data_IF_216274437059
#
_entry.id   IF_216274437059
#
_cell.length_a   1.000
_cell.length_b   1.000
_cell.length_c   1.000
_cell.angle_alpha   90.00
_cell.angle_beta   90.00
_cell.angle_gamma   90.00
#
_symmetry.space_group_name_H-M   'P 1'
#
loop_
_entity.id
_entity.type
_entity.pdbx_description
1 polymer ?
#
# COMPACT_ATOMS: atom_id res chain seq x y z
N UNK A 1 3.02 37.13 25.62
CA UNK A 1 4.02 37.46 23.99
C UNK A 1 3.52 36.08 22.81
N UNK A 2 3.38 37.05 21.71
CA UNK A 2 2.72 35.69 20.74
C UNK A 2 3.84 35.48 19.58
N UNK A 3 4.06 34.95 19.84
CA UNK A 3 5.56 34.30 19.04
C UNK A 3 5.05 34.15 17.56
N UNK A 4 4.51 34.64 16.46
CA UNK A 4 4.53 34.21 15.30
C UNK A 4 5.75 34.32 14.69
N UNK A 5 5.55 32.89 13.85
CA UNK A 5 6.96 32.12 13.36
C UNK A 5 7.15 33.41 12.47
N UNK A 6 8.16 33.16 11.33
CA UNK A 6 8.87 34.37 10.16
C UNK A 6 8.00 33.98 9.29
N UNK A 7 7.42 34.92 8.38
CA UNK A 7 6.85 34.51 7.31
C UNK A 7 7.37 33.59 6.40
N UNK A 8 8.70 34.16 6.26
CA UNK A 8 10.03 33.20 5.25
C UNK A 8 9.87 31.45 5.68
N UNK A 9 9.44 30.87 6.90
CA UNK A 9 9.47 29.69 7.68
C UNK A 9 7.95 29.13 6.39
N UNK A 10 7.06 30.05 6.63
CA UNK A 10 5.61 29.51 5.98
C UNK A 10 5.34 29.60 4.88
N UNK A 11 6.08 30.31 4.19
CA UNK A 11 6.28 30.25 2.53
C UNK A 11 7.19 28.93 1.95
N UNK A 12 8.47 28.53 2.83
CA UNK A 12 9.36 27.18 2.62
C UNK A 12 8.23 25.63 2.91
N UNK A 13 7.74 26.09 3.80
CA UNK A 13 6.60 24.76 4.30
C UNK A 13 5.56 24.90 3.34
N UNK A 14 4.60 25.64 2.63
CA UNK A 14 3.92 25.73 1.75
C UNK A 14 4.01 25.24 0.16
N UNK A 15 5.78 25.47 -0.25
CA UNK A 15 5.92 24.38 -1.40
C UNK A 15 6.41 23.17 -1.39
N UNK A 16 6.37 22.70 -0.30
CA UNK A 16 7.07 21.36 0.11
C UNK A 16 6.58 20.21 -0.67
N UNK A 17 6.75 19.66 -2.37
CA UNK A 17 6.44 18.57 -2.89
C UNK A 17 6.06 17.33 -2.45
N UNK A 18 4.78 16.94 -1.91
CA UNK A 18 4.84 15.55 -1.42
C UNK A 18 5.14 14.47 -2.54
N UNK A 19 6.35 13.26 -2.31
CA UNK A 19 6.84 12.96 -3.00
C UNK A 19 5.79 11.50 -2.74
N UNK A 20 5.81 10.66 -3.63
CA UNK A 20 5.32 9.55 -3.67
C UNK A 20 6.07 8.34 -4.27
N UNK A 21 6.93 7.43 -3.03
CA UNK A 21 7.68 6.34 -3.41
C UNK A 21 6.97 5.20 -4.30
N UNK A 22 6.81 5.28 -4.86
CA UNK A 22 5.62 3.57 -5.75
C UNK A 22 6.64 2.91 -6.81
N UNK A 23 6.79 1.14 -7.27
CA UNK A 23 7.49 0.63 -8.03
C UNK A 23 6.28 0.83 -9.03
N UNK A 24 7.02 1.08 -10.26
CA UNK A 24 5.82 1.55 -11.60
C UNK A 24 5.63 -0.40 -11.78
N UNK A 25 6.38 -1.38 -11.97
CA UNK A 25 6.34 -2.34 -12.36
C UNK A 25 5.19 -2.93 -11.90
N UNK A 26 5.04 -2.69 -10.35
CA UNK A 26 3.48 -3.40 -9.76
C UNK A 26 2.42 -2.69 -10.23
N UNK A 27 2.43 -1.36 -10.80
CA UNK A 27 1.09 -1.32 -11.79
C UNK A 27 0.73 -1.87 -13.07
N UNK A 28 1.43 -2.16 -13.94
CA UNK A 28 1.81 -2.74 -15.02
C UNK A 28 0.90 -4.45 -14.48
N UNK A 29 1.52 -4.87 -13.85
CA UNK A 29 1.75 -6.43 -13.69
C UNK A 29 0.15 -6.60 -13.15
N UNK A 30 -0.04 -5.26 -11.59
CA UNK A 30 -1.63 -5.19 -11.44
C UNK A 30 -2.57 -5.28 -12.25
N UNK A 31 -2.69 -4.31 -13.19
CA UNK A 31 -3.46 -4.24 -14.27
C UNK A 31 -3.67 -5.78 -15.10
N UNK A 32 -2.49 -6.32 -15.95
CA UNK A 32 -2.59 -7.31 -16.82
C UNK A 32 -3.37 -8.65 -15.67
N UNK A 33 -3.23 -9.04 -14.16
CA UNK A 33 -3.43 -9.71 -13.66
C UNK A 33 -5.57 -9.51 -13.44
N UNK A 34 -5.75 -8.12 -13.26
CA UNK A 34 -7.07 -8.13 -13.12
C UNK A 34 -7.79 -8.45 -14.63
N UNK A 35 -7.12 -8.15 -15.64
CA UNK A 35 -7.68 -8.23 -16.95
C UNK A 35 -7.53 -9.89 -16.97
N UNK A 36 -7.11 -10.83 -16.70
CA UNK A 36 -6.60 -12.10 -16.87
C UNK A 36 -8.27 -12.47 -16.41
N UNK A 37 -8.00 -12.10 -14.77
CA UNK A 37 -8.59 -12.56 -13.98
C UNK A 37 -10.50 -12.03 -14.11
N UNK A 38 -10.39 -10.73 -14.96
CA UNK A 38 -12.18 -11.02 -15.14
C UNK A 38 -12.11 -11.52 -16.45
N UNK A 39 -11.19 -11.45 -17.57
CA UNK A 39 -11.99 -12.77 -18.33
C UNK A 39 -11.95 -14.13 -17.95
N UNK A 40 -11.52 -14.31 -17.05
CA UNK A 40 -11.52 -15.97 -16.54
C UNK A 40 -13.35 -15.78 -15.65
N UNK A 41 -13.63 -14.53 -15.08
CA UNK A 41 -14.92 -14.37 -14.14
C UNK A 41 -15.77 -14.59 -15.51
N UNK A 42 -15.70 -13.98 -16.26
CA UNK A 42 -16.73 -13.65 -17.54
C UNK A 42 -17.29 -14.96 -18.00
N UNK A 43 -16.04 -15.78 -18.40
CA UNK A 43 -16.25 -17.15 -18.84
C UNK A 43 -16.74 -18.21 -18.13
N UNK A 44 -16.61 -17.57 -16.90
CA UNK A 44 -17.04 -19.09 -15.93
C UNK A 44 -18.82 -18.31 -15.69
N UNK A 45 -19.12 -16.88 -15.95
CA UNK A 45 -20.46 -16.52 -15.89
C UNK A 45 -21.31 -17.22 -16.86
N UNK A 46 -20.44 -17.55 -18.62
CA UNK A 46 -21.09 -18.26 -19.54
C UNK A 46 -21.50 -19.69 -19.26
N UNK A 47 -20.97 -20.18 -18.29
CA UNK A 47 -21.38 -21.45 -17.90
C UNK A 47 -22.47 -21.20 -16.86
N UNK A 48 -22.83 -20.85 -16.24
CA UNK A 48 -23.87 -20.44 -15.25
C UNK A 48 -25.33 -20.73 -16.08
N UNK A 49 -25.37 -19.80 -17.13
CA UNK A 49 -26.43 -20.16 -18.36
C UNK A 49 -26.46 -21.56 -18.76
N UNK A 50 -25.51 -22.77 -18.79
CA UNK A 50 -25.59 -23.83 -19.41
C UNK A 50 -26.26 -24.53 -18.43
N UNK A 51 -26.71 -24.52 -17.07
CA UNK A 51 -27.38 -25.06 -15.32
C UNK A 51 -26.17 -25.53 -14.98
N UNK A 52 -24.94 -25.31 -14.70
CA UNK A 52 -24.02 -25.62 -13.93
C UNK A 52 -24.11 -24.23 -13.09
N UNK A 53 -24.24 -24.10 -11.99
CA UNK A 53 -23.92 -22.90 -11.16
C UNK A 53 -22.91 -22.99 -10.48
N UNK A 54 -22.98 -24.20 -8.95
CA UNK A 54 -22.06 -24.16 -8.39
C UNK A 54 -20.44 -23.80 -8.90
N UNK A 55 -20.10 -24.96 -9.37
CA UNK A 55 -18.61 -24.66 -9.96
C UNK A 55 -18.25 -23.28 -10.71
N UNK A 56 -19.03 -22.83 -11.42
CA UNK A 56 -18.59 -21.36 -12.13
C UNK A 56 -18.53 -20.07 -10.73
N UNK A 57 -19.65 -20.29 -9.88
CA UNK A 57 -20.00 -19.33 -8.86
C UNK A 57 -18.10 -19.37 -8.12
N UNK A 58 -18.19 -20.60 -7.37
CA UNK A 58 -16.82 -20.76 -6.96
C UNK A 58 -15.52 -20.19 -7.58
N UNK A 59 -15.57 -20.49 -8.75
CA UNK A 59 -14.57 -19.69 -9.85
C UNK A 59 -14.77 -18.18 -9.87
N UNK A 60 -15.70 -17.29 -10.15
CA UNK A 60 -15.77 -15.86 -9.66
C UNK A 60 -15.20 -15.66 -8.73
N UNK A 61 -15.67 -16.03 -7.52
CA UNK A 61 -15.52 -15.49 -6.54
C UNK A 61 -13.78 -15.70 -6.09
N UNK A 62 -13.09 -17.04 -6.44
CA UNK A 62 -12.07 -16.83 -6.36
C UNK A 62 -10.81 -15.98 -7.89
N UNK A 63 -11.74 -15.81 -8.41
CA UNK A 63 -11.07 -14.62 -9.60
C UNK A 63 -11.12 -13.26 -8.57
N UNK A 64 -12.23 -12.94 -8.59
CA UNK A 64 -12.61 -11.80 -7.32
C UNK A 64 -11.45 -11.41 -6.48
N UNK A 65 -11.42 -12.42 -5.50
CA UNK A 65 -10.56 -12.79 -4.31
C UNK A 65 -9.11 -12.07 -4.51
N UNK A 66 -8.87 -13.21 -6.23
CA UNK A 66 -7.52 -12.69 -6.63
C UNK A 66 -6.98 -11.44 -6.66
N UNK A 67 -7.96 -10.66 -7.77
CA UNK A 67 -8.16 -8.97 -7.72
C UNK A 67 -7.99 -7.82 -6.58
N UNK A 68 -9.09 -8.48 -5.44
CA UNK A 68 -8.64 -7.53 -4.80
C UNK A 68 -7.20 -7.65 -3.71
N UNK A 69 -6.56 -9.10 -3.46
CA UNK A 69 -5.59 -9.31 -3.03
C UNK A 69 -4.17 -9.04 -3.59
N UNK A 70 -4.14 -8.82 -5.27
CA UNK A 70 -3.52 -7.91 -5.83
C UNK A 70 -3.62 -6.83 -5.74
N UNK A 71 -4.74 -6.21 -5.84
CA UNK A 71 -4.80 -4.76 -5.62
C UNK A 71 -4.13 -3.81 -4.31
N UNK A 72 -4.62 -5.01 -3.21
CA UNK A 72 -4.01 -4.78 -2.21
C UNK A 72 -2.58 -4.10 -1.93
N UNK A 73 -1.89 -5.81 -2.50
CA UNK A 73 -0.70 -6.03 -2.43
C UNK A 73 0.48 -4.78 -3.36
N UNK A 74 -0.20 -4.31 -4.73
CA UNK A 74 0.55 -3.69 -5.41
C UNK A 74 -0.12 -2.05 -5.21
N UNK A 75 -1.15 -1.76 -4.62
CA UNK A 75 -1.43 -0.69 -3.82
C UNK A 75 -0.39 0.42 -3.09
N UNK A 76 0.36 -0.96 -2.06
CA UNK A 76 1.90 -0.14 -1.31
C UNK A 76 2.45 0.55 -1.66
N UNK A 77 2.84 1.67 -0.91
CA UNK A 77 3.47 3.07 -1.22
C UNK A 77 3.99 3.82 0.19
N UNK A 78 4.83 4.77 -0.65
CA UNK A 78 5.87 5.22 0.62
C UNK A 78 5.05 6.41 0.07
N UNK A 79 4.66 7.50 1.29
CA UNK A 79 4.40 8.71 0.89
C UNK A 79 5.46 9.81 1.73
N UNK A 80 6.29 10.52 1.39
CA UNK A 80 6.82 11.79 2.49
C UNK A 80 5.99 13.10 1.86
N UNK A 81 5.23 13.02 2.92
CA UNK A 81 4.71 13.97 3.50
C UNK A 81 5.36 15.51 3.90
N UNK A 82 4.51 16.57 4.17
CA UNK A 82 5.13 17.53 4.35
C UNK A 82 6.00 17.58 5.99
N UNK A 83 5.37 16.76 7.31
CA UNK A 83 5.76 16.53 8.15
C UNK A 83 5.85 15.19 8.85
N UNK A 84 5.10 14.49 7.74
CA UNK A 84 5.15 12.94 8.23
C UNK A 84 5.30 12.11 7.32
N UNK A 85 5.99 10.52 7.51
CA UNK A 85 6.03 9.36 6.78
C UNK A 85 4.78 8.86 6.88
N UNK A 86 4.40 8.81 5.61
CA UNK A 86 3.50 7.62 5.46
C UNK A 86 3.78 6.26 5.06
N UNK A 87 3.32 4.85 5.36
CA UNK A 87 3.76 3.57 4.74
C UNK A 87 2.45 2.96 4.56
N UNK A 88 1.99 2.94 3.12
CA UNK A 88 0.88 2.66 2.69
C UNK A 88 1.36 0.73 2.79
N UNK A 89 0.48 0.02 3.14
CA UNK A 89 0.60 -1.54 3.67
C UNK A 89 -0.33 -2.03 2.79
N UNK A 90 -0.80 -3.36 2.18
CA UNK A 90 -2.24 -3.81 1.99
C UNK A 90 -3.57 -3.39 2.71
N UNK A 91 -2.50 -3.58 4.17
CA UNK A 91 -3.89 -3.51 5.57
C UNK A 91 -3.73 -2.74 6.04
N UNK A 92 -2.97 -1.99 6.17
CA UNK A 92 -2.85 -0.96 7.49
C UNK A 92 -2.01 0.19 7.14
N UNK A 93 -1.84 1.42 7.48
CA UNK A 93 -1.33 2.52 6.84
C UNK A 93 -0.93 3.14 8.29
N UNK A 94 0.29 3.29 8.53
CA UNK A 94 1.41 3.97 9.16
C UNK A 94 1.37 5.33 8.83
N UNK A 95 1.42 6.07 9.76
CA UNK A 95 1.84 7.76 9.86
C UNK A 95 2.61 7.69 10.43
N UNK A 96 3.63 8.22 10.54
CA UNK A 96 5.27 8.15 11.25
C UNK A 96 5.59 9.81 11.07
N UNK A 97 5.39 11.01 11.90
CA UNK A 97 6.10 11.90 12.61
C UNK A 97 7.81 11.48 11.88
N UNK A 98 8.64 12.46 11.10
CA UNK A 98 9.75 12.81 11.01
C UNK A 98 10.26 12.38 12.20
N UNK A 99 10.11 13.58 13.33
CA UNK A 99 11.16 13.46 14.58
C UNK A 99 11.39 11.61 15.51
N UNK A 100 10.25 10.78 15.02
CA UNK A 100 10.40 9.53 15.49
C UNK A 100 11.17 8.70 14.74
N UNK A 101 11.12 8.82 13.68
CA UNK A 101 12.07 8.13 12.68
C UNK A 101 13.45 8.40 13.23
N UNK A 102 13.92 7.11 13.54
CA UNK A 102 15.55 6.86 14.35
C UNK A 102 16.32 6.15 13.32
N UNK A 103 16.03 5.19 12.42
CA UNK A 103 16.79 4.75 11.60
C UNK A 103 15.73 3.95 10.25
N UNK A 104 16.18 3.90 8.89
CA UNK A 104 15.57 3.55 7.57
C UNK A 104 16.76 2.63 7.40
N UNK A 105 16.45 1.51 6.98
CA UNK A 105 17.65 0.58 6.28
C UNK A 105 16.99 -0.57 5.49
N UNK A 106 17.43 -1.00 4.71
CA UNK A 106 17.15 -2.74 3.89
C UNK A 106 17.49 -3.77 4.72
N UNK A 107 16.39 -4.32 5.21
CA UNK A 107 16.56 -5.66 5.99
C UNK A 107 17.64 -6.78 4.88
N UNK A 108 18.51 -7.79 5.28
CA UNK A 108 18.86 -8.64 4.51
C UNK A 108 18.04 -9.52 3.27
N UNK A 109 16.62 -9.51 3.81
CA UNK A 109 15.67 -10.24 2.85
C UNK A 109 15.72 -8.86 1.50
N UNK A 110 16.02 -7.72 1.05
CA UNK A 110 15.77 -6.76 0.94
C UNK A 110 14.65 -5.90 1.24
N UNK A 111 13.84 -5.94 1.90
CA UNK A 111 12.52 -5.36 2.38
C UNK A 111 13.21 -4.32 3.44
N UNK A 112 12.67 -2.84 3.13
CA UNK A 112 12.82 -1.21 3.28
C UNK A 112 12.00 -1.54 4.78
N UNK A 113 12.67 -1.10 5.78
CA UNK A 113 12.12 -1.33 7.73
C UNK A 113 12.66 0.04 8.26
N UNK A 114 11.21 0.62 8.99
CA UNK A 114 11.90 2.25 9.27
C UNK A 114 11.83 1.57 10.87
N UNK A 115 12.67 2.08 11.45
CA UNK A 115 12.67 2.21 13.27
C UNK A 115 12.10 3.49 14.06
N UNK A 116 11.36 3.44 14.66
CA UNK A 116 10.96 4.37 15.13
C UNK A 116 11.81 4.34 17.03
N UNK A 117 11.24 5.66 17.42
CA UNK A 117 11.99 6.25 18.89
C UNK A 117 11.06 5.16 19.99
N UNK A 118 9.81 4.85 19.60
CA UNK A 118 8.54 4.09 20.08
C UNK A 118 9.25 2.91 20.19
N UNK A 119 9.88 2.57 19.53
CA UNK A 119 10.58 1.06 19.36
C UNK A 119 10.16 -0.12 18.22
N UNK A 120 9.34 0.89 17.28
CA UNK A 120 8.08 -0.46 16.46
C UNK A 120 9.64 -0.03 15.40
N UNK A 121 8.86 -1.11 14.86
CA UNK A 121 9.63 -1.64 13.34
C UNK A 121 8.46 -1.83 12.64
N UNK A 122 8.41 -1.03 11.53
CA UNK A 122 7.63 -0.68 10.45
C UNK A 122 8.46 -1.20 8.80
N UNK A 123 8.13 -2.55 8.45
CA UNK A 123 8.42 -2.56 7.37
C UNK A 123 7.41 -2.62 6.19
N UNK A 124 7.56 -2.03 4.85
CA UNK A 124 6.84 -1.66 3.72
C UNK A 124 6.83 -2.93 2.76
N UNK A 125 5.67 -3.29 2.86
CA UNK A 125 5.25 -3.92 1.36
C UNK A 125 5.83 -3.52 0.16
N UNK A 126 5.58 -2.41 -0.20
CA UNK A 126 5.83 -1.63 -1.32
C UNK A 126 7.31 -1.74 -1.84
N UNK A 127 8.18 -2.40 -0.97
CA UNK A 127 9.84 -2.48 -1.28
C UNK A 127 10.37 -3.63 -0.35
N UNK A 128 9.39 -4.68 -0.72
CA UNK A 128 9.53 -5.82 0.28
C UNK A 128 10.47 -7.34 -0.50
N UNK A 129 11.16 -7.72 -0.29
CA UNK A 129 12.20 -8.71 -1.21
C UNK A 129 11.87 -9.65 -2.08
N UNK A 130 11.88 -8.64 -2.99
CA UNK A 130 12.06 -9.54 -4.23
C UNK A 130 13.39 -9.66 -4.39
N UNK A 131 13.93 -10.98 -5.22
CA UNK A 131 15.51 -11.13 -5.59
C UNK A 131 15.55 -10.13 -6.64
N UNK A 132 14.34 -9.75 -7.69
CA UNK A 132 14.51 -8.63 -8.41
C UNK A 132 15.25 -7.23 -8.09
N UNK A 133 14.79 -7.10 -6.48
CA UNK A 133 14.77 -5.63 -6.06
C UNK A 133 16.00 -5.79 -5.54
N UNK A 134 17.09 -6.84 -5.08
CA UNK A 134 18.28 -6.65 -5.19
C UNK A 134 19.48 -6.91 -6.63
N UNK A 135 18.96 -6.56 -6.87
CA UNK A 135 19.54 -6.27 -8.95
C UNK A 135 19.39 -5.22 -9.34
N UNK A 136 17.57 -4.22 -8.66
CA UNK A 136 17.78 -3.01 -9.38
C UNK A 136 17.89 -1.85 -8.35
N UNK A 137 18.74 -2.31 -7.26
CA UNK A 137 18.72 -1.38 -6.24
C UNK A 137 17.43 -0.10 -6.04
N UNK A 138 15.97 -0.47 -6.64
CA UNK A 138 15.39 0.42 -5.96
C UNK A 138 14.71 0.78 -4.78
N UNK A 139 15.49 -0.05 -3.50
CA UNK A 139 15.17 -0.54 -2.13
C UNK A 139 16.08 0.54 -1.99
N UNK A 140 17.69 0.73 -1.74
CA UNK A 140 18.76 1.72 -1.41
C UNK A 140 17.94 2.91 -2.31
N UNK A 141 17.62 2.93 -2.95
CA UNK A 141 17.25 4.30 -3.42
C UNK A 141 16.08 4.92 -2.65
N UNK A 142 15.38 4.31 -2.21
CA UNK A 142 13.93 4.81 -1.83
C UNK A 142 14.81 4.78 -0.13
N UNK A 143 15.45 4.49 -0.16
CA UNK A 143 16.12 4.18 1.40
C UNK A 143 17.03 5.68 1.79
N UNK A 144 17.74 6.08 0.91
CA UNK A 144 18.62 7.11 0.88
C UNK A 144 17.72 8.39 0.11
N UNK A 145 16.48 8.09 0.15
CA UNK A 145 15.65 9.53 -0.48
C UNK A 145 14.57 9.60 0.60
N UNK A 146 14.35 8.81 1.37
CA UNK A 146 14.03 8.79 2.89
C UNK A 146 14.81 9.13 3.98
N UNK A 147 15.96 8.67 4.09
CA UNK A 147 16.42 9.46 4.82
C UNK A 147 17.49 10.35 4.88
N UNK A 148 17.50 11.40 3.50
CA UNK A 148 17.65 12.57 3.11
C UNK A 148 16.21 13.53 3.51
N UNK A 149 14.87 12.67 3.16
CA UNK A 149 14.04 13.68 3.30
C UNK A 149 13.44 14.24 5.02
N UNK A 150 13.93 13.06 5.68
CA UNK A 150 13.77 12.72 7.08
C UNK A 150 14.61 14.35 8.12
N UNK A 151 16.11 13.67 7.25
CA UNK A 151 17.15 14.79 7.59
C UNK A 151 16.70 16.47 7.58
N UNK A 152 15.93 16.65 5.61
CA UNK A 152 15.30 18.09 5.90
C UNK A 152 14.40 18.45 6.55
N UNK A 153 13.45 17.82 6.86
CA UNK A 153 11.78 17.90 7.23
C UNK A 153 12.02 17.79 8.66
N UNK A 154 12.86 17.09 9.43
CA UNK A 154 12.90 17.11 10.70
C UNK A 154 12.64 18.02 11.80
N UNK A 155 11.01 18.16 12.07
CA UNK A 155 11.23 19.67 13.20
C UNK A 155 11.06 19.13 14.38
N UNK A 156 11.31 19.93 15.24
CA UNK A 156 10.77 19.89 16.86
C UNK A 156 9.86 19.73 17.33
N UNK A 157 8.85 20.68 16.70
CA UNK A 157 7.71 21.22 17.16
C UNK A 157 6.67 20.41 17.05
N UNK A 158 6.66 19.34 16.36
CA UNK A 158 4.79 18.36 16.23
C UNK A 158 4.76 17.50 17.45
N UNK A 159 4.37 17.71 18.47
CA UNK A 159 3.74 16.38 19.52
C UNK A 159 2.83 15.54 18.42
N UNK A 160 3.46 14.77 17.89
CA UNK A 160 2.57 13.61 17.29
C UNK A 160 3.18 12.21 17.29
N UNK A 161 2.43 11.10 17.67
CA UNK A 161 2.45 10.05 17.78
C UNK A 161 2.23 9.00 16.54
N UNK A 162 3.13 8.54 16.55
CA UNK A 162 2.62 6.98 15.15
C UNK A 162 1.31 6.74 15.43
N UNK A 163 0.67 7.05 14.07
CA UNK A 163 -0.45 6.67 14.19
C UNK A 163 -0.62 5.32 13.23
N UNK A 164 -1.60 4.87 13.10
CA UNK A 164 -1.92 3.41 12.60
C UNK A 164 -3.65 3.51 12.29
N UNK A 165 -3.68 2.88 10.91
CA UNK A 165 -4.80 2.88 10.69
C UNK A 165 -5.24 2.15 9.16
N UNK A 166 -6.35 1.85 9.28
CA UNK A 166 -6.92 0.78 8.07
C UNK A 166 -6.62 1.08 6.69
N UNK A 167 -6.08 0.92 5.71
CA UNK A 167 -5.86 1.12 4.02
C UNK A 167 -6.88 1.04 3.78
N UNK A 168 -7.83 2.57 2.96
CA UNK A 168 -8.65 2.06 2.76
C UNK A 168 -8.66 2.32 0.86
N UNK A 169 -9.21 0.87 0.00
CA UNK A 169 -9.05 0.50 -1.19
C UNK A 169 -10.18 0.36 -1.70
N UNK A 170 -10.99 1.28 -2.11
CA UNK A 170 -11.96 1.34 -2.86
C UNK A 170 -12.67 0.40 -3.66
N UNK A 171 -11.44 0.49 -5.25
CA UNK A 171 -11.67 -1.16 -5.79
C UNK A 171 -11.60 -2.41 -4.82
N UNK A 172 -10.73 -2.66 -4.15
CA UNK A 172 -10.51 -4.24 -3.65
C UNK A 172 -11.55 -4.08 -2.75
N UNK A 173 -12.44 -2.88 -2.09
CA UNK A 173 -12.90 -3.51 -0.98
C UNK A 173 -14.36 -3.77 -1.86
N UNK A 174 -14.40 -2.63 -3.30
CA UNK A 174 -15.60 -3.37 -3.34
C UNK A 174 -15.62 -5.00 -4.07
N UNK A 175 -14.39 -5.00 -4.31
CA UNK A 175 -14.20 -6.55 -5.33
C UNK A 175 -14.36 -7.59 -3.66
N UNK A 176 -14.18 -7.31 -2.47
CA UNK A 176 -14.04 -8.11 -1.61
C UNK A 176 -15.97 -8.20 -1.31
N UNK A 177 -16.51 -6.90 -0.93
CA UNK A 177 -18.17 -7.47 -0.92
C UNK A 177 -18.35 -8.14 -2.64
N UNK A 178 -18.00 -8.00 -3.45
CA UNK A 178 -18.76 -9.11 -4.53
C UNK A 178 -18.22 -10.11 -4.10
N UNK A 179 -17.02 -10.73 -3.69
CA UNK A 179 -16.18 -11.93 -3.71
C UNK A 179 -17.28 -12.95 -2.53
N UNK A 180 -17.66 -11.91 -0.86
CA UNK A 180 -18.29 -12.34 0.14
C UNK A 180 -19.97 -13.17 -0.69
N UNK A 181 -20.27 -11.91 -1.75
CA UNK A 181 -21.72 -12.43 -1.87
C UNK A 181 -22.00 -13.34 -2.38
N UNK A 182 -20.81 -13.84 -4.17
CA UNK A 182 -20.84 -14.67 -4.81
C UNK A 182 -20.58 -15.76 -4.07
N UNK A 183 -19.47 -16.21 -2.93
CA UNK A 183 -19.08 -17.50 -2.06
C UNK A 183 -20.83 -17.57 -1.55
N UNK A 184 -20.95 -16.82 -0.79
CA UNK A 184 -22.94 -17.35 -0.21
C UNK A 184 -23.74 -17.67 -1.05
N UNK A 185 -23.80 -17.34 -2.04
CA UNK A 185 -24.63 -17.76 -3.52
C UNK A 185 -24.02 -19.08 -3.99
N UNK A 186 -23.03 -18.99 -3.83
CA UNK A 186 -21.97 -20.68 -4.19
C UNK A 186 -22.69 -21.46 -3.23
N UNK A 187 -22.36 -21.20 -1.76
CA UNK A 187 -23.08 -22.01 -0.51
C UNK A 187 -24.03 -22.69 -0.12
N UNK A 188 -25.20 -21.93 -1.15
CA UNK A 188 -26.61 -21.69 -0.79
C UNK A 188 -27.37 -22.44 -1.94
N UNK A 189 -26.18 -22.35 -3.17
CA UNK A 189 -26.78 -23.41 -4.51
C UNK A 189 -26.19 -24.52 -4.69
N UNK A 190 -25.55 -24.97 -3.41
CA UNK A 190 -25.20 -26.31 -3.01
C UNK A 190 -25.61 -27.21 -2.25
N UNK A 191 -26.26 -26.42 -0.88
CA UNK A 191 -27.33 -27.55 -0.51
C UNK A 191 -28.88 -27.44 -0.73
#
# INVERSE_FOLDING_TARGET
MSDKPPKGEEMNQANQKVIVLRRKSFSVLSWAIVVAMAFFAILAAEEISSGAAHGPLTGIAACLGTIVLVRRITGSRIVLGKSELEVVNPVFTYRIPYRLVTEVDTSQDGTLTIHTSEGGEISSVAFGGSLLDHFIGSSDRAVARIKETVRQRRSPRTEAQARRTLTVSWIADFCLLGTIGVAVAALLASG
#
